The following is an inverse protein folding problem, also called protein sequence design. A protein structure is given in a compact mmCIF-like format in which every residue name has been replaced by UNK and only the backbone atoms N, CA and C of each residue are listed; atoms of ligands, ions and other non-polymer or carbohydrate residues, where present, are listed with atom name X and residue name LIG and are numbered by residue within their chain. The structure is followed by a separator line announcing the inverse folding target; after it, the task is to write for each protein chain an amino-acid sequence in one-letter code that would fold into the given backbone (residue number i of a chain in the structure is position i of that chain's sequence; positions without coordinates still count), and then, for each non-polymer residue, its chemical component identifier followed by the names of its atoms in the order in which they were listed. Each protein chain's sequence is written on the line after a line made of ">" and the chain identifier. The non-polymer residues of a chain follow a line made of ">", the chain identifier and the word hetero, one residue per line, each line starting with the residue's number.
data_IF_286140918464
#
_entry.id   IF_286140918464
#
_cell.length_a   1.000
_cell.length_b   1.000
_cell.length_c   1.000
_cell.angle_alpha   90.00
_cell.angle_beta   90.00
_cell.angle_gamma   90.00
#
_symmetry.space_group_name_H-M   'P 1'
#
loop_
_entity.id
_entity.type
_entity.pdbx_description
1 polymer ?
#
# COMPACT_ATOMS: atom_id res chain seq x y z
N UNK A 1 -2.97 -19.94 12.68
CA UNK A 1 -2.34 -18.81 12.59
C UNK A 1 -3.04 -17.87 12.05
N UNK A 2 -4.17 -16.95 12.78
CA UNK A 2 -5.12 -15.89 11.62
C UNK A 2 -3.92 -15.25 10.55
N UNK A 3 -4.31 -14.97 9.62
CA UNK A 3 -4.02 -14.18 8.48
C UNK A 3 -4.76 -12.67 8.43
N UNK A 4 -4.48 -11.97 8.28
CA UNK A 4 -4.99 -10.67 7.67
C UNK A 4 -4.52 -10.47 6.20
N UNK A 5 -5.31 -9.93 5.87
CA UNK A 5 -5.62 -9.26 4.54
C UNK A 5 -5.98 -7.81 4.27
N UNK A 6 -4.61 -7.00 3.27
CA UNK A 6 -4.56 -5.83 3.33
C UNK A 6 -4.90 -5.99 1.64
N UNK A 7 -5.20 -5.01 1.17
CA UNK A 7 -5.37 -4.69 -0.45
C UNK A 7 -4.87 -3.70 -0.74
N UNK A 8 -3.79 -3.79 -2.12
CA UNK A 8 -3.17 -2.78 -2.59
C UNK A 8 -3.49 -2.77 -4.34
N UNK A 9 -3.54 -1.31 -4.57
CA UNK A 9 -4.26 -1.09 -6.07
C UNK A 9 -3.27 -1.24 -6.85
N UNK A 10 -3.25 -1.51 -8.00
CA UNK A 10 -2.34 -1.66 -9.21
C UNK A 10 -3.10 -0.97 -10.24
N UNK A 11 -2.17 -0.15 -11.10
CA UNK A 11 -3.09 0.54 -12.62
C UNK A 11 -2.28 -0.31 -13.55
N UNK A 12 -3.38 -0.85 -14.60
CA UNK A 12 -2.84 -0.86 -16.01
C UNK A 12 -2.84 -0.41 -16.67
N UNK A 13 -1.39 0.11 -17.69
CA UNK A 13 -1.51 0.92 -18.93
C UNK A 13 -2.44 0.56 -19.61
N UNK A 14 -1.88 -0.95 -20.17
CA UNK A 14 -2.43 -1.29 -21.28
C UNK A 14 -4.07 -1.82 -21.02
N UNK A 15 -4.49 -1.87 -20.17
CA UNK A 15 -6.29 -2.01 -19.85
C UNK A 15 -6.79 -0.68 -19.60
N UNK A 16 -5.80 0.54 -19.41
CA UNK A 16 -6.71 1.45 -18.89
C UNK A 16 -6.84 1.41 -17.58
N UNK A 17 -6.67 0.83 -16.89
CA UNK A 17 -8.09 0.32 -15.16
C UNK A 17 -7.06 -0.26 -13.90
N UNK A 18 -8.04 0.41 -12.98
CA UNK A 18 -7.22 -0.07 -11.57
C UNK A 18 -7.44 -1.33 -11.16
N UNK A 19 -6.99 -2.40 -10.48
CA UNK A 19 -6.66 -3.69 -9.84
C UNK A 19 -6.46 -3.41 -9.04
N UNK A 20 -7.26 -4.54 -8.01
CA UNK A 20 -7.17 -4.34 -6.52
C UNK A 20 -6.61 -5.90 -6.14
N UNK A 21 -5.38 -6.44 -5.58
CA UNK A 21 -5.06 -7.33 -5.16
C UNK A 21 -4.80 -7.57 -3.26
N UNK A 22 -5.01 -8.90 -2.93
CA UNK A 22 -4.50 -9.29 -1.77
C UNK A 22 -3.49 -9.19 -1.24
N UNK A 23 -3.03 -8.83 -0.57
CA UNK A 23 -1.81 -8.57 0.16
C UNK A 23 -1.74 -9.62 1.59
N UNK A 24 -1.18 -10.49 1.95
CA UNK A 24 -0.77 -11.00 3.01
C UNK A 24 -0.25 -10.32 4.15
N UNK A 25 -0.76 -9.85 5.04
CA UNK A 25 -0.56 -8.83 6.09
C UNK A 25 0.00 -9.86 7.07
N UNK A 26 1.32 -9.11 8.09
CA UNK A 26 2.00 -9.68 8.69
C UNK A 26 1.18 -9.27 9.92
N UNK A 27 1.36 -10.27 11.20
CA UNK A 27 0.65 -9.79 12.43
C UNK A 27 1.08 -8.80 12.91
N UNK A 28 0.29 -7.73 13.85
CA UNK A 28 0.78 -7.00 14.26
C UNK A 28 1.09 -7.35 15.94
N UNK A 29 2.30 -6.98 15.93
CA UNK A 29 2.21 -7.50 17.52
C UNK A 29 2.59 -6.00 18.63
N UNK A 30 1.99 -5.67 19.77
CA UNK A 30 2.04 -4.63 20.08
C UNK A 30 3.37 -4.04 20.98
N UNK A 31 4.12 -5.22 21.17
CA UNK A 31 5.69 -5.00 21.09
C UNK A 31 6.13 -4.10 20.32
N UNK A 32 5.94 -4.25 19.58
CA UNK A 32 7.21 -3.35 18.31
C UNK A 32 6.67 -2.10 18.54
N UNK A 33 5.78 -1.38 18.74
CA UNK A 33 6.12 -0.32 19.13
C UNK A 33 6.60 0.52 20.22
N UNK A 34 6.67 -0.51 21.71
CA UNK A 34 7.64 -0.40 22.22
C UNK A 34 9.09 -0.86 21.65
N UNK A 35 9.30 -1.45 20.74
CA UNK A 35 10.71 -1.42 20.52
C UNK A 35 11.35 -0.01 19.63
N UNK A 36 9.81 0.04 18.90
CA UNK A 36 10.25 1.32 18.34
C UNK A 36 10.70 2.63 18.83
N UNK A 37 9.56 2.94 19.62
CA UNK A 37 10.10 4.29 21.14
C UNK A 37 11.49 4.56 21.16
N UNK A 38 11.48 2.84 22.06
CA UNK A 38 13.03 2.59 22.47
C UNK A 38 14.14 2.95 21.70
N UNK A 39 14.15 2.53 20.52
CA UNK A 39 15.20 2.57 19.12
C UNK A 39 14.90 4.65 18.66
N UNK A 40 13.72 5.23 18.99
CA UNK A 40 14.02 6.36 18.57
C UNK A 40 14.44 7.28 19.75
N UNK A 41 14.07 6.74 20.87
CA UNK A 41 14.98 7.81 22.31
C UNK A 41 16.34 7.39 22.09
N UNK A 42 16.42 6.76 22.05
CA UNK A 42 18.13 6.04 21.67
C UNK A 42 18.90 6.73 20.88
N UNK A 43 18.31 6.94 19.85
CA UNK A 43 18.40 7.33 18.41
C UNK A 43 18.33 8.74 18.93
N UNK A 44 17.54 9.68 19.33
CA UNK A 44 17.38 10.93 19.61
C UNK A 44 18.25 11.79 20.58
N UNK A 45 18.62 10.79 21.31
CA UNK A 45 20.09 10.70 22.77
C UNK A 45 21.31 10.80 22.23
N UNK A 46 21.49 9.75 21.01
CA UNK A 46 22.34 9.92 20.66
C UNK A 46 23.03 10.78 19.66
N UNK A 47 24.92 11.11 19.96
CA UNK A 47 25.11 12.83 19.29
C UNK A 47 25.38 12.31 17.40
N UNK A 48 24.86 11.06 16.98
CA UNK A 48 25.25 10.58 15.78
C UNK A 48 24.15 10.70 14.59
N UNK A 49 23.69 12.00 14.11
CA UNK A 49 22.55 12.05 13.58
C UNK A 49 23.73 11.91 12.00
N UNK A 50 22.70 10.92 11.52
CA UNK A 50 23.10 9.73 10.04
C UNK A 50 22.48 10.52 8.76
N UNK A 51 21.65 11.49 9.69
CA UNK A 51 20.41 11.72 8.58
C UNK A 51 20.67 13.18 8.11
N UNK A 52 20.57 13.43 6.38
CA UNK A 52 20.78 14.58 5.55
C UNK A 52 19.36 14.97 5.37
N UNK A 53 18.79 15.85 5.27
CA UNK A 53 17.28 15.86 4.56
C UNK A 53 17.89 15.76 2.80
N UNK A 54 17.14 15.21 2.49
CA UNK A 54 17.77 15.34 0.51
C UNK A 54 16.92 16.10 -0.34
N UNK A 55 17.51 17.26 -0.35
CA UNK A 55 16.63 18.53 -1.30
C UNK A 55 15.83 18.48 -2.44
N UNK A 56 15.02 17.81 -2.99
CA UNK A 56 13.84 17.18 -4.28
C UNK A 56 13.80 18.68 -4.91
N UNK A 57 14.46 18.04 -6.61
CA UNK A 57 14.78 18.91 -7.23
C UNK A 57 13.61 19.23 -7.63
N UNK A 58 13.45 21.12 -8.54
CA UNK A 58 12.03 21.67 -8.99
C UNK A 58 11.36 20.34 -10.06
N UNK A 59 11.95 19.48 -11.10
CA UNK A 59 11.93 18.53 -11.87
C UNK A 59 11.91 16.99 -11.31
N UNK A 60 11.44 16.79 -10.03
CA UNK A 60 10.97 15.64 -9.27
C UNK A 60 10.07 15.24 -10.16
N UNK A 61 9.30 14.02 -10.38
CA UNK A 61 7.99 13.76 -10.53
C UNK A 61 7.12 13.38 -9.41
N UNK A 62 7.82 13.05 -7.97
CA UNK A 62 6.99 13.37 -7.16
C UNK A 62 6.21 14.78 -6.84
N UNK A 63 6.68 15.40 -7.07
CA UNK A 63 6.33 17.25 -6.83
C UNK A 63 5.44 17.70 -7.96
N UNK A 64 5.44 16.56 -9.24
CA UNK A 64 4.69 16.99 -10.37
C UNK A 64 3.53 16.34 -10.44
N UNK A 65 3.17 14.80 -9.91
CA UNK A 65 1.80 14.63 -9.48
C UNK A 65 2.15 13.54 -8.84
N UNK A 66 0.89 13.46 -7.71
CA UNK A 66 0.77 12.37 -6.59
C UNK A 66 0.98 11.52 -7.01
N UNK A 67 0.09 10.95 -8.36
CA UNK A 67 -0.42 9.13 -8.76
C UNK A 67 0.55 9.55 -10.05
N UNK A 68 1.20 8.33 -10.87
CA UNK A 68 1.84 8.26 -11.81
C UNK A 68 0.38 7.49 -13.21
N UNK A 69 -0.50 7.19 -12.40
CA UNK A 69 -1.35 6.75 -13.41
C UNK A 69 -2.29 8.18 -14.34
N UNK A 70 -2.52 7.78 -15.63
CA UNK A 70 -3.48 9.26 -15.73
C UNK A 70 -4.83 9.14 -15.39
N UNK A 71 -5.15 8.13 -14.73
CA UNK A 71 -7.02 8.42 -14.41
C UNK A 71 -6.99 8.12 -12.74
N UNK A 72 -7.23 9.21 -11.96
CA UNK A 72 -7.37 8.83 -10.40
C UNK A 72 -8.18 7.57 -10.01
N UNK A 73 -7.55 6.65 -9.12
CA UNK A 73 -7.83 5.53 -8.29
C UNK A 73 -8.92 6.10 -7.88
N UNK A 74 -10.68 4.84 -7.91
CA UNK A 74 -11.62 4.80 -7.47
C UNK A 74 -11.76 4.27 -5.79
N UNK A 75 -12.47 4.48 -5.23
CA UNK A 75 -12.00 3.75 -4.14
C UNK A 75 -12.11 2.33 -3.94
N UNK A 76 -11.22 1.71 -3.16
CA UNK A 76 -10.56 0.79 -2.84
C UNK A 76 -11.69 -0.66 -2.50
N UNK A 77 -12.87 0.03 -1.62
CA UNK A 77 -13.48 -1.04 -1.25
C UNK A 77 -14.83 -1.16 -3.02
N UNK A 78 -14.76 -0.31 -3.84
CA UNK A 78 -15.58 -0.82 -4.52
C UNK A 78 -14.47 -1.68 -5.44
N UNK A 79 -13.24 -1.21 -5.89
CA UNK A 79 -12.76 -2.36 -6.65
C UNK A 79 -12.83 -3.99 -6.14
N UNK A 80 -12.87 -3.95 -4.62
CA UNK A 80 -13.24 -5.48 -4.28
C UNK A 80 -14.37 -6.18 -4.24
N UNK A 81 -15.58 -5.07 -4.05
CA UNK A 81 -17.16 -5.75 -4.75
C UNK A 81 -17.35 -5.84 -5.86
N UNK A 82 -16.18 -5.48 -6.65
CA UNK A 82 -16.70 -5.59 -8.17
C UNK A 82 -15.33 -7.21 -8.24
N UNK A 83 -14.59 -7.40 -7.92
CA UNK A 83 -13.39 -8.45 -8.28
C UNK A 83 -14.33 -9.83 -7.43
N UNK A 84 -14.94 -10.71 -8.09
CA UNK A 84 -15.48 -11.60 -7.44
C UNK A 84 -14.42 -13.01 -7.92
N UNK A 85 -14.32 -13.93 -7.65
CA UNK A 85 -13.40 -15.32 -7.32
C UNK A 85 -13.95 -15.81 -8.87
N UNK A 86 -12.99 -16.35 -9.22
CA UNK A 86 -13.01 -17.06 -10.63
C UNK A 86 -14.30 -18.40 -9.97
N UNK A 87 -14.25 -19.20 -9.12
CA UNK A 87 -15.17 -19.62 -8.47
C UNK A 87 -16.47 -19.53 -8.62
N UNK A 88 -16.92 -18.20 -7.85
CA UNK A 88 -17.91 -17.61 -7.74
C UNK A 88 -18.72 -16.58 -9.08
N UNK A 89 -17.90 -16.66 -10.16
CA UNK A 89 -18.36 -16.25 -11.33
C UNK A 89 -18.70 -17.69 -12.08
N UNK A 90 -18.13 -19.24 -11.97
CA UNK A 90 -18.60 -20.34 -12.39
C UNK A 90 -19.53 -20.88 -11.85
N UNK A 91 -20.19 -20.40 -10.48
CA UNK A 91 -21.34 -20.92 -10.04
C UNK A 91 -22.36 -19.69 -10.77
N UNK A 92 -22.66 -18.88 -10.78
CA UNK A 92 -23.10 -17.84 -11.56
C UNK A 92 -23.80 -18.33 -13.07
N UNK A 93 -22.61 -19.00 -13.52
CA UNK A 93 -23.23 -19.57 -15.05
C UNK A 93 -23.42 -20.80 -15.05
N UNK A 94 -23.69 -21.43 -13.84
CA UNK A 94 -24.24 -22.76 -13.58
C UNK A 94 -26.53 -22.85 -13.39
N UNK A 95 -26.47 -21.56 -12.92
CA UNK A 95 -27.55 -21.20 -12.80
C UNK A 95 -28.29 -20.22 -13.75
#
# INVERSE_FOLDING_TARGET
>A
MSVCFSYKRKFSKRGNKWTVYPVKVTKAYSYIEKLMVAAVNEYCIGQKRIYHPIKRQSGDPRNIASTIASIEPPPTAEHVAKRKSRLAKWRKNLN
#
